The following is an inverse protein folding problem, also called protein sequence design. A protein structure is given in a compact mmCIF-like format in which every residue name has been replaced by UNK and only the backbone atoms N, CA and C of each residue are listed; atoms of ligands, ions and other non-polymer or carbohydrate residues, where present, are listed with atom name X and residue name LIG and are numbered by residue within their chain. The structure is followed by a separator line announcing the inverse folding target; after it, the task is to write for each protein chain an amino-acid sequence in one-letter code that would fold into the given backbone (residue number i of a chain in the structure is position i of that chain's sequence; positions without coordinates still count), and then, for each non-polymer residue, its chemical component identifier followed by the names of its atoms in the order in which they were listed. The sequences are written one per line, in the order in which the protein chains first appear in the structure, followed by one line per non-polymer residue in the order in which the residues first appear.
data_IF_550197207307
#
_entry.id   IF_550197207307
#
_cell.length_a   1.000
_cell.length_b   1.000
_cell.length_c   1.000
_cell.angle_alpha   90.00
_cell.angle_beta   90.00
_cell.angle_gamma   90.00
#
_symmetry.space_group_name_H-M   'P 1'
#
loop_
_entity.id
_entity.type
_entity.pdbx_description
1 polymer ?
#
# COMPACT_ATOMS: atom_id res chain seq x y z
N UNK A 1 23.16 -55.44 -45.75
CA UNK A 1 22.85 -54.90 -47.36
C UNK A 1 22.16 -53.79 -47.31
N UNK A 2 23.55 -53.79 -48.87
CA UNK A 2 23.20 -52.47 -49.89
C UNK A 2 22.81 -51.15 -49.27
N UNK A 3 23.99 -49.80 -49.12
CA UNK A 3 24.37 -49.58 -50.39
C UNK A 3 23.72 -48.86 -50.73
N UNK A 4 24.55 -47.16 -50.88
CA UNK A 4 25.13 -46.84 -51.75
C UNK A 4 25.56 -45.20 -51.57
N UNK A 5 26.89 -45.31 -51.53
CA UNK A 5 27.98 -43.89 -52.30
C UNK A 5 27.55 -42.52 -52.21
N UNK A 6 28.26 -41.31 -52.14
CA UNK A 6 29.71 -41.28 -52.92
C UNK A 6 30.10 -39.59 -52.48
N UNK A 7 31.82 -39.72 -52.03
CA UNK A 7 32.24 -38.60 -51.59
C UNK A 7 32.49 -37.91 -52.53
N UNK A 8 33.08 -36.45 -52.80
CA UNK A 8 34.23 -36.02 -52.07
C UNK A 8 34.77 -34.53 -51.51
N UNK A 9 35.78 -34.48 -50.82
CA UNK A 9 36.54 -33.27 -49.99
C UNK A 9 36.59 -32.41 -50.88
N UNK A 10 36.21 -31.04 -50.13
CA UNK A 10 37.21 -29.74 -50.68
C UNK A 10 37.11 -28.73 -49.59
N UNK A 11 38.56 -28.98 -49.26
CA UNK A 11 39.01 -27.65 -47.92
C UNK A 11 38.96 -26.45 -48.71
N UNK A 12 38.26 -25.08 -48.02
CA UNK A 12 38.24 -23.83 -48.74
C UNK A 12 39.56 -23.20 -47.65
N UNK A 13 39.99 -22.46 -47.96
CA UNK A 13 41.39 -21.85 -48.10
C UNK A 13 40.84 -20.46 -47.01
N UNK A 14 41.99 -20.19 -46.37
CA UNK A 14 41.94 -19.38 -45.71
C UNK A 14 41.47 -17.98 -46.28
N UNK A 15 40.38 -17.51 -45.68
CA UNK A 15 39.76 -16.17 -45.81
C UNK A 15 38.71 -15.54 -45.21
N UNK A 16 38.25 -16.46 -44.85
CA UNK A 16 36.83 -16.04 -43.42
C UNK A 16 36.91 -15.68 -42.12
N UNK A 17 38.18 -15.87 -41.56
CA UNK A 17 38.07 -15.67 -40.01
C UNK A 17 38.57 -14.24 -39.97
N UNK A 18 38.49 -13.25 -40.52
CA UNK A 18 38.60 -11.85 -40.56
C UNK A 18 37.74 -10.90 -40.51
N UNK A 19 36.45 -11.48 -41.25
CA UNK A 19 35.20 -10.67 -41.10
C UNK A 19 34.08 -11.02 -40.44
N UNK A 20 34.05 -12.24 -39.33
CA UNK A 20 33.43 -12.78 -38.19
C UNK A 20 33.35 -12.34 -36.73
N UNK A 21 34.78 -12.07 -36.47
CA UNK A 21 35.29 -10.81 -35.31
C UNK A 21 35.14 -9.92 -35.43
N UNK A 22 35.10 -8.47 -36.75
CA UNK A 22 34.64 -7.18 -36.75
C UNK A 22 33.36 -7.14 -36.50
N UNK A 23 32.44 -8.05 -36.76
CA UNK A 23 31.26 -8.24 -36.75
C UNK A 23 30.87 -8.16 -35.30
N UNK A 24 31.24 -9.18 -34.51
CA UNK A 24 30.94 -9.47 -33.25
C UNK A 24 31.41 -8.14 -31.97
N UNK A 25 32.37 -7.24 -32.61
CA UNK A 25 32.94 -6.12 -31.69
C UNK A 25 32.29 -4.71 -32.00
N UNK A 26 31.37 -5.17 -33.16
CA UNK A 26 30.61 -3.28 -33.63
C UNK A 26 29.37 -3.82 -32.81
N UNK A 27 29.17 -5.19 -32.50
CA UNK A 27 27.38 -5.03 -31.84
C UNK A 27 27.18 -4.98 -30.40
N UNK A 28 28.92 -4.84 -29.90
CA UNK A 28 29.00 -4.54 -28.51
C UNK A 28 28.88 -2.69 -28.00
N UNK A 29 29.51 -2.15 -29.27
CA UNK A 29 29.85 -0.76 -29.08
C UNK A 29 28.46 0.55 -29.04
N UNK A 30 27.39 0.42 -30.14
CA UNK A 30 26.35 0.74 -30.03
C UNK A 30 25.18 1.02 -29.06
N UNK A 31 25.00 -0.19 -28.56
CA UNK A 31 24.09 -0.36 -27.03
C UNK A 31 24.88 1.12 -25.90
N UNK A 32 25.98 0.96 -25.87
CA UNK A 32 26.78 2.00 -25.15
C UNK A 32 26.47 3.22 -24.99
N UNK A 33 26.76 3.42 -26.41
CA UNK A 33 26.72 4.85 -26.77
C UNK A 33 25.08 5.65 -27.05
N UNK A 34 23.82 4.87 -27.20
CA UNK A 34 22.70 4.87 -26.93
C UNK A 34 22.08 4.94 -25.99
N UNK A 35 22.61 4.55 -24.75
CA UNK A 35 22.58 4.43 -23.26
C UNK A 35 23.47 5.54 -22.84
N UNK A 36 24.98 6.24 -23.03
CA UNK A 36 25.54 7.41 -22.73
C UNK A 36 24.92 8.19 -23.56
N UNK A 37 23.93 8.77 -24.66
CA UNK A 37 23.10 9.95 -25.25
C UNK A 37 21.92 10.15 -24.79
N UNK A 38 21.57 8.96 -24.18
CA UNK A 38 20.21 9.26 -23.53
C UNK A 38 20.46 9.26 -21.65
N UNK A 39 21.33 8.81 -21.41
CA UNK A 39 22.33 9.34 -20.05
C UNK A 39 22.29 11.23 -20.02
N UNK A 40 22.79 11.74 -20.46
CA UNK A 40 23.48 12.65 -20.91
C UNK A 40 22.22 13.79 -20.99
N UNK A 41 21.42 13.30 -22.04
CA UNK A 41 20.03 13.47 -22.08
C UNK A 41 18.81 14.38 -20.95
N UNK A 42 19.21 12.83 -20.16
CA UNK A 42 18.30 13.01 -18.84
C UNK A 42 19.15 13.56 -18.50
N UNK A 43 20.35 13.82 -18.18
CA UNK A 43 21.08 15.31 -17.00
C UNK A 43 21.11 16.29 -17.76
N UNK A 44 20.85 16.83 -18.72
CA UNK A 44 20.38 18.00 -19.13
C UNK A 44 19.73 19.10 -18.87
N UNK A 45 19.62 20.50 -18.92
CA UNK A 45 18.67 21.03 -18.09
C UNK A 45 17.08 21.10 -18.15
N UNK A 46 16.73 20.41 -19.78
CA UNK A 46 15.28 19.91 -20.53
C UNK A 46 14.94 18.71 -19.79
N UNK A 47 16.33 17.71 -19.37
CA UNK A 47 15.76 16.65 -18.44
C UNK A 47 15.12 16.49 -16.85
N UNK A 48 16.08 17.62 -16.69
CA UNK A 48 15.80 17.82 -15.22
C UNK A 48 14.50 18.46 -14.99
N UNK A 49 14.40 19.29 -16.00
CA UNK A 49 12.91 20.07 -16.09
C UNK A 49 11.99 19.09 -15.98
N UNK A 50 12.19 17.82 -16.76
CA UNK A 50 11.24 17.33 -17.33
C UNK A 50 11.03 16.20 -16.17
N UNK A 51 11.83 16.00 -15.18
CA UNK A 51 11.76 15.23 -13.82
C UNK A 51 11.54 15.97 -12.46
N UNK A 52 11.46 17.54 -12.61
CA UNK A 52 10.85 18.45 -11.81
C UNK A 52 9.50 18.40 -12.01
N UNK A 53 9.27 18.52 -13.64
CA UNK A 53 7.45 18.72 -13.57
C UNK A 53 7.18 17.54 -13.39
N UNK A 54 7.83 16.18 -13.21
CA UNK A 54 7.05 14.96 -12.83
C UNK A 54 6.70 15.00 -10.97
N UNK A 55 7.91 15.42 -10.58
CA UNK A 55 7.55 15.75 -9.05
C UNK A 55 6.40 16.68 -8.71
N UNK A 56 6.33 17.97 -9.58
CA UNK A 56 5.45 18.85 -9.16
C UNK A 56 3.40 18.73 -9.20
N UNK A 57 3.99 17.29 -10.38
CA UNK A 57 2.31 16.88 -10.44
C UNK A 57 2.23 16.00 -8.99
N UNK A 58 2.96 15.42 -8.89
CA UNK A 58 3.14 14.04 -8.04
C UNK A 58 2.72 15.19 -6.75
N UNK A 59 3.59 16.12 -6.30
CA UNK A 59 3.07 17.32 -5.39
C UNK A 59 1.17 18.03 -5.03
N UNK A 60 1.52 18.29 -6.54
CA UNK A 60 0.10 18.86 -6.66
C UNK A 60 -1.28 18.08 -6.46
N UNK A 61 -1.03 16.79 -7.03
CA UNK A 61 -2.54 15.86 -6.96
C UNK A 61 -2.06 14.97 -5.87
N UNK A 62 -1.09 14.84 -5.26
CA UNK A 62 -1.10 13.60 -4.10
C UNK A 62 -0.74 14.15 -2.78
N UNK A 63 0.29 15.35 -3.52
CA UNK A 63 0.77 15.65 -1.42
C UNK A 63 0.07 16.77 -0.71
N UNK A 64 -0.19 17.20 -1.68
CA UNK A 64 -1.07 18.97 -1.28
C UNK A 64 -2.08 18.81 -0.83
N UNK A 65 -3.18 17.57 -1.31
CA UNK A 65 -4.89 17.76 -1.00
C UNK A 65 -4.58 16.68 0.36
N UNK A 66 -3.38 15.98 0.89
CA UNK A 66 -3.64 15.48 1.94
C UNK A 66 -2.79 16.16 3.39
N UNK A 67 -2.04 16.71 2.66
CA UNK A 67 -1.13 17.92 3.54
C UNK A 67 -2.50 19.14 3.88
N UNK A 68 -3.38 19.43 3.29
CA UNK A 68 -4.60 20.11 3.67
C UNK A 68 -5.47 20.07 4.88
N UNK A 69 -5.49 18.32 4.35
CA UNK A 69 -6.65 17.56 5.27
C UNK A 69 -5.59 17.41 6.96
N UNK A 70 -4.77 16.90 6.55
CA UNK A 70 -3.33 17.00 7.71
C UNK A 70 -3.70 18.44 8.54
N UNK A 71 -3.77 19.62 7.88
CA UNK A 71 -3.92 21.02 8.59
C UNK A 71 -5.28 21.11 9.40
N UNK A 72 -6.25 20.03 8.65
CA UNK A 72 -7.73 20.66 9.15
C UNK A 72 -8.08 19.27 10.56
N UNK A 73 -6.90 18.03 10.20
CA UNK A 73 -7.06 17.50 11.78
C UNK A 73 -6.36 18.00 12.88
N UNK A 74 -5.05 18.17 12.12
CA UNK A 74 -4.03 19.30 13.55
C UNK A 74 -5.06 20.91 13.88
N UNK A 75 -6.06 21.43 13.38
CA UNK A 75 -7.01 22.20 13.91
C UNK A 75 -7.94 21.90 14.78
N UNK A 76 -8.22 20.70 14.42
CA UNK A 76 -9.69 19.55 15.18
C UNK A 76 -8.41 19.18 16.69
N UNK A 77 -7.30 18.84 16.47
CA UNK A 77 -6.85 17.83 17.77
C UNK A 77 -6.11 19.62 19.11
N UNK A 78 -5.62 20.57 17.61
CA UNK A 78 -5.79 21.62 18.41
C UNK A 78 -7.05 22.45 19.58
N UNK A 79 -8.54 22.17 19.14
CA UNK A 79 -9.38 22.19 20.17
C UNK A 79 -9.91 21.66 20.67
N UNK A 80 -9.48 20.18 20.78
CA UNK A 80 -9.45 19.01 21.67
C UNK A 80 -8.49 19.21 22.66
N UNK A 81 -7.16 19.52 22.46
CA UNK A 81 -6.12 19.88 23.07
C UNK A 81 -6.54 20.83 24.30
N UNK A 82 -7.21 21.68 23.97
CA UNK A 82 -7.39 23.18 24.17
C UNK A 82 -8.78 22.80 25.29
N UNK A 83 -9.65 22.03 24.72
CA UNK A 83 -10.83 21.29 26.26
C UNK A 83 -9.71 20.96 27.09
N UNK A 84 -8.99 19.49 27.01
CA UNK A 84 -8.48 18.47 27.37
C UNK A 84 -6.75 18.81 27.51
N UNK A 85 -6.30 19.60 28.47
CA UNK A 85 -5.07 20.30 27.88
C UNK A 85 -3.89 18.33 28.36
N UNK A 86 -4.55 17.59 29.25
CA UNK A 86 -3.81 16.72 30.14
C UNK A 86 -3.88 15.18 29.20
N UNK A 87 -4.91 15.42 28.53
CA UNK A 87 -4.94 14.18 27.40
C UNK A 87 -4.09 13.96 26.39
N UNK A 88 -4.37 12.82 25.58
CA UNK A 88 -3.88 12.35 24.46
C UNK A 88 -3.37 13.11 23.49
N UNK A 89 -4.41 13.56 23.03
CA UNK A 89 -4.29 14.86 22.27
C UNK A 89 -3.64 15.92 22.97
N UNK A 90 -3.13 16.44 22.62
CA UNK A 90 -2.34 17.72 23.74
C UNK A 90 -1.35 18.62 22.18
N UNK A 91 -0.62 19.05 23.03
CA UNK A 91 0.03 20.69 21.99
C UNK A 91 1.20 19.69 21.02
N UNK A 92 2.43 18.76 21.67
CA UNK A 92 3.12 18.26 21.08
C UNK A 92 2.55 17.35 19.94
N UNK A 93 1.67 16.87 19.73
CA UNK A 93 0.88 15.58 19.27
C UNK A 93 0.13 17.07 17.89
N UNK A 94 -0.07 17.83 18.34
CA UNK A 94 -0.78 19.16 17.27
C UNK A 94 0.31 19.49 16.57
N UNK A 95 1.19 20.00 17.42
CA UNK A 95 2.60 20.32 16.07
C UNK A 95 3.44 19.33 15.10
N UNK A 96 3.55 17.92 16.07
CA UNK A 96 3.95 16.74 14.90
C UNK A 96 2.75 16.61 14.18
N UNK A 97 1.51 16.46 13.84
CA UNK A 97 0.36 16.23 12.67
C UNK A 97 0.49 17.66 12.05
N UNK A 98 0.72 18.93 12.71
CA UNK A 98 0.92 20.21 11.70
C UNK A 98 2.29 19.29 10.64
N UNK A 99 3.02 19.30 11.18
CA UNK A 99 4.60 19.28 10.58
C UNK A 99 4.79 17.94 9.43
N UNK A 100 3.68 17.40 9.58
CA UNK A 100 4.05 15.92 8.79
C UNK A 100 3.34 16.48 7.78
N UNK A 101 5.04 15.59 6.92
CA UNK A 101 5.22 16.37 5.13
C UNK A 101 5.18 17.41 4.80
N UNK A 102 6.02 18.18 5.68
CA UNK A 102 5.99 19.25 5.68
C UNK A 102 7.11 20.07 4.91
N UNK A 103 8.21 18.89 4.73
CA UNK A 103 9.47 18.90 3.92
C UNK A 103 9.60 17.63 3.09
N UNK A 104 9.82 17.52 1.87
CA UNK A 104 10.01 16.11 1.05
C UNK A 104 11.43 16.40 0.32
N UNK A 105 12.21 15.11 0.15
CA UNK A 105 13.48 15.32 -0.89
C UNK A 105 12.61 13.92 -1.88
N UNK A 106 12.97 14.47 -3.28
CA UNK A 106 12.24 13.23 -4.18
C UNK A 106 14.00 13.26 -4.87
N UNK A 107 14.07 11.95 -5.46
CA UNK A 107 15.36 11.67 -6.34
C UNK A 107 14.91 11.13 -7.53
N UNK A 108 15.94 11.58 -8.63
CA UNK A 108 15.44 11.68 -10.43
C UNK A 108 16.57 10.81 -10.55
N UNK A 109 16.69 9.91 -11.66
CA UNK A 109 17.58 8.86 -11.89
C UNK A 109 16.83 8.68 -12.95
N UNK A 110 17.89 8.49 -14.13
CA UNK A 110 17.82 8.33 -15.33
C UNK A 110 17.37 6.45 -15.43
N UNK A 111 16.29 6.37 -16.77
CA UNK A 111 15.39 4.90 -16.45
C UNK A 111 14.23 4.85 -15.55
N UNK A 112 14.17 6.02 -14.48
CA UNK A 112 13.59 5.76 -13.10
C UNK A 112 12.94 6.36 -13.17
N UNK A 113 11.19 6.27 -12.34
CA UNK A 113 10.11 7.13 -11.99
C UNK A 113 11.36 7.90 -10.65
N UNK A 114 10.95 9.40 -10.48
CA UNK A 114 11.16 10.10 -9.84
C UNK A 114 10.52 9.41 -8.11
N UNK A 115 11.14 9.32 -7.07
CA UNK A 115 10.84 8.80 -6.01
C UNK A 115 11.23 9.61 -4.57
N UNK A 116 10.36 9.54 -3.86
CA UNK A 116 10.09 10.31 -2.61
C UNK A 116 11.79 9.30 -1.60
N UNK A 117 12.58 10.36 -1.29
CA UNK A 117 13.81 9.88 -0.23
C UNK A 117 14.02 10.26 1.03
N UNK A 118 13.41 11.56 1.05
CA UNK A 118 13.10 12.13 2.60
C UNK A 118 12.02 12.40 2.54
N UNK A 119 11.48 12.41 4.00
CA UNK A 119 10.36 13.00 4.42
C UNK A 119 9.89 12.66 6.18
N UNK A 120 9.06 13.86 6.59
CA UNK A 120 8.94 13.75 7.95
C UNK A 120 7.54 13.24 7.63
N UNK A 121 7.16 12.17 8.58
CA UNK A 121 5.94 11.72 8.92
C UNK A 121 5.38 11.75 10.37
N UNK A 122 4.46 12.14 10.63
CA UNK A 122 3.96 11.82 12.33
C UNK A 122 3.90 10.30 12.53
N UNK A 123 3.28 10.04 12.32
CA UNK A 123 2.81 8.31 12.18
C UNK A 123 1.66 8.61 13.50
N UNK A 124 1.28 9.69 13.28
CA UNK A 124 -0.52 9.30 14.12
C UNK A 124 -1.40 8.50 12.67
N UNK A 125 -2.11 7.95 14.00
CA UNK A 125 -3.16 7.32 13.04
C UNK A 125 -4.03 7.56 12.24
N UNK A 126 -4.52 9.08 12.66
CA UNK A 126 -5.66 9.49 12.01
C UNK A 126 -5.22 10.59 10.44
N UNK A 127 -3.88 10.81 10.78
CA UNK A 127 -2.94 11.52 9.90
C UNK A 127 -3.11 11.16 8.05
N UNK A 128 -3.66 12.33 7.74
CA UNK A 128 -4.63 11.84 6.31
C UNK A 128 -3.02 11.48 5.40
N UNK A 129 -1.74 12.18 5.65
CA UNK A 129 -0.79 11.74 5.08
C UNK A 129 -0.40 10.24 5.34
N UNK A 130 -0.27 10.20 6.95
CA UNK A 130 0.63 8.79 7.32
C UNK A 130 -0.44 8.05 6.71
N UNK A 131 -1.58 7.76 7.08
CA UNK A 131 -2.78 7.02 6.46
C UNK A 131 -2.69 6.36 4.54
N UNK A 132 -2.29 7.51 4.63
CA UNK A 132 -1.92 7.34 2.87
C UNK A 132 -1.10 6.70 2.81
N UNK A 133 -0.08 6.65 2.97
CA UNK A 133 1.34 6.18 2.61
C UNK A 133 1.34 5.12 3.44
N UNK A 134 0.70 4.30 4.49
CA UNK A 134 0.52 3.58 4.82
C UNK A 134 -0.08 2.32 4.09
N UNK A 135 -0.95 3.01 3.17
CA UNK A 135 -2.31 2.49 2.29
C UNK A 135 -1.25 1.60 0.79
N UNK A 136 -0.27 2.22 0.83
CA UNK A 136 0.60 2.33 -0.49
C UNK A 136 1.20 0.98 0.19
N UNK A 137 1.62 1.37 1.28
CA UNK A 137 2.47 0.15 1.83
C UNK A 137 2.10 -1.21 1.86
N UNK A 138 0.83 -1.15 2.47
CA UNK A 138 0.03 -1.97 2.71
C UNK A 138 -0.79 -2.93 1.36
N UNK A 139 -0.77 -2.19 0.30
CA UNK A 139 -0.59 -2.33 -1.04
C UNK A 139 0.18 -3.50 -1.60
N UNK A 140 1.90 -2.43 -1.67
CA UNK A 140 2.93 -2.75 -1.81
C UNK A 140 3.25 -4.30 -1.59
N UNK A 141 3.46 -4.19 -0.23
CA UNK A 141 3.38 -5.46 0.63
C UNK A 141 2.78 -6.53 0.10
N UNK A 142 1.27 -6.56 -0.14
CA UNK A 142 -0.01 -7.67 0.07
C UNK A 142 0.65 -7.95 -1.49
N UNK A 143 0.53 -7.15 -2.65
CA UNK A 143 0.92 -7.43 -3.60
C UNK A 143 2.28 -8.61 -3.85
N UNK A 144 3.39 -7.90 -3.70
CA UNK A 144 4.63 -8.99 -3.75
C UNK A 144 4.44 -10.35 -2.17
N UNK A 145 3.48 -10.48 -1.66
CA UNK A 145 3.32 -11.28 -0.62
C UNK A 145 2.47 -12.61 -1.84
N UNK A 146 1.29 -12.29 -2.68
CA UNK A 146 0.46 -12.94 -3.65
C UNK A 146 1.77 -13.35 -4.55
N UNK A 147 2.53 -12.68 -5.24
CA UNK A 147 3.12 -13.30 -5.94
C UNK A 147 4.00 -13.84 -5.77
N UNK A 148 4.51 -13.93 -4.61
CA UNK A 148 6.00 -14.73 -3.77
C UNK A 148 4.81 -16.38 -3.86
N UNK A 149 3.67 -16.07 -3.46
CA UNK A 149 2.71 -17.60 -3.10
C UNK A 149 2.51 -18.15 -4.82
N UNK A 150 1.92 -17.36 -5.61
CA UNK A 150 1.56 -17.76 -6.54
C UNK A 150 2.92 -18.20 -7.28
N UNK A 151 4.64 -17.96 -7.38
CA UNK A 151 5.73 -18.90 -7.68
C UNK A 151 5.80 -20.19 -7.63
N UNK A 152 5.12 -20.36 -6.28
CA UNK A 152 5.31 -21.61 -5.59
C UNK A 152 4.15 -22.50 -5.25
N UNK A 153 2.85 -22.57 -4.84
CA UNK A 153 1.81 -23.00 -5.03
C UNK A 153 0.73 -22.82 -5.66
N UNK A 154 -0.08 -23.60 -5.90
CA UNK A 154 -1.55 -23.74 -6.59
C UNK A 154 -2.57 -23.16 -5.78
N UNK A 155 -2.34 -22.12 -5.44
CA UNK A 155 -3.79 -20.98 -4.18
C UNK A 155 -4.92 -20.24 -5.09
N UNK A 156 -6.24 -20.06 -4.88
CA UNK A 156 -6.33 -19.15 -5.04
C UNK A 156 -7.15 -18.60 -4.08
N UNK A 157 -7.68 -17.48 -4.07
CA UNK A 157 -8.11 -16.24 -3.35
C UNK A 157 -9.49 -15.25 -3.66
N UNK A 158 -9.75 -15.19 -2.42
CA UNK A 158 -11.46 -14.31 -2.06
C UNK A 158 -10.93 -13.12 -1.13
N UNK A 159 -12.07 -12.66 -1.71
CA UNK A 159 -12.29 -11.36 -0.92
C UNK A 159 -13.49 -11.42 -0.29
N UNK A 160 -13.26 -11.70 1.40
CA UNK A 160 -14.46 -11.10 2.32
C UNK A 160 -14.42 -10.39 3.19
N UNK A 161 -15.51 -9.52 2.73
CA UNK A 161 -16.02 -8.41 3.64
C UNK A 161 -16.99 -9.26 4.80
N UNK A 162 -16.58 -8.80 6.22
CA UNK A 162 -17.43 -9.41 7.19
C UNK A 162 -17.84 -7.86 8.04
N UNK A 163 -19.35 -7.68 8.16
CA UNK A 163 -19.60 -6.61 8.82
C UNK A 163 -20.49 -6.88 10.25
N UNK A 164 -20.32 -5.54 10.99
CA UNK A 164 -21.19 -5.87 12.29
C UNK A 164 -22.14 -4.40 12.09
N UNK A 165 -23.56 -4.55 13.28
CA UNK A 165 -23.89 -3.53 12.95
C UNK A 165 -23.85 -2.34 13.36
N UNK A 166 -24.07 -1.28 12.87
CA UNK A 166 -23.79 0.26 13.20
C UNK A 166 -23.65 0.82 14.91
N UNK A 167 -22.74 1.13 15.05
CA UNK A 167 -22.30 1.46 16.68
C UNK A 167 -22.31 2.92 16.57
N UNK A 168 -22.72 3.74 18.21
CA UNK A 168 -22.47 4.63 18.33
C UNK A 168 -21.03 5.12 18.52
N UNK A 169 -20.92 6.83 19.03
CA UNK A 169 -19.64 6.81 18.85
C UNK A 169 -18.85 6.22 20.52
N UNK A 170 -19.55 6.02 21.36
CA UNK A 170 -19.08 5.42 22.73
C UNK A 170 -18.38 4.02 22.29
N UNK A 171 -19.28 3.35 21.64
CA UNK A 171 -19.23 1.78 21.26
C UNK A 171 -18.72 1.59 20.35
N UNK A 172 -18.10 2.53 19.64
CA UNK A 172 -16.84 2.08 18.51
C UNK A 172 -15.80 0.76 19.24
N UNK A 173 -15.34 1.42 20.52
CA UNK A 173 -14.15 0.35 21.26
C UNK A 173 -14.65 -1.01 21.30
N UNK A 174 -15.44 -1.15 22.03
CA UNK A 174 -16.49 -2.26 22.54
C UNK A 174 -16.83 -3.19 21.59
N UNK A 175 -17.60 -2.61 20.35
CA UNK A 175 -17.62 -3.14 18.78
C UNK A 175 -16.33 -3.68 18.31
N UNK A 176 -15.50 -2.95 18.40
CA UNK A 176 -13.94 -3.38 17.48
C UNK A 176 -13.61 -4.47 18.36
N UNK A 177 -13.79 -4.19 19.36
CA UNK A 177 -13.00 -5.77 20.28
C UNK A 177 -13.94 -6.74 20.13
N UNK A 178 -15.96 -6.84 20.25
CA UNK A 178 -16.39 -7.60 19.58
C UNK A 178 -16.08 -8.28 17.88
N UNK A 179 -15.87 -7.31 17.34
CA UNK A 179 -15.67 -7.74 15.94
C UNK A 179 -14.29 -8.39 15.57
N UNK A 180 -13.65 -8.19 16.34
CA UNK A 180 -12.02 -8.75 16.60
C UNK A 180 -11.74 -10.35 17.30
N UNK A 181 -12.70 -10.09 18.54
CA UNK A 181 -13.08 -11.34 19.18
C UNK A 181 -13.51 -12.51 18.21
N UNK A 182 -14.66 -12.09 16.99
CA UNK A 182 -15.66 -12.80 16.30
C UNK A 182 -15.00 -13.38 15.15
N UNK A 183 -14.03 -12.56 14.53
CA UNK A 183 -12.83 -12.83 13.72
C UNK A 183 -12.28 -13.97 14.50
N UNK A 184 -11.37 -13.72 15.06
CA UNK A 184 -10.35 -15.06 16.05
C UNK A 184 -11.32 -16.34 16.20
N UNK A 185 -12.42 -16.69 16.61
CA UNK A 185 -13.36 -17.33 16.44
C UNK A 185 -13.44 -18.02 15.11
N UNK A 186 -14.25 -17.42 13.98
CA UNK A 186 -14.29 -17.69 12.95
C UNK A 186 -13.09 -18.66 12.67
N UNK A 187 -11.40 -18.07 12.76
CA UNK A 187 -10.60 -18.76 12.24
C UNK A 187 -10.25 -19.82 13.16
N UNK A 188 -10.65 -19.96 14.25
CA UNK A 188 -10.73 -21.37 14.78
C UNK A 188 -12.05 -22.30 14.46
N UNK A 189 -13.19 -22.14 14.10
CA UNK A 189 -13.87 -22.86 13.35
C UNK A 189 -13.50 -23.97 12.09
N UNK A 190 -13.83 -25.32 12.87
CA UNK A 190 -13.39 -26.31 12.34
C UNK A 190 -13.08 -26.36 10.59
N UNK A 191 -14.86 -26.01 9.79
CA UNK A 191 -14.88 -25.74 9.02
C UNK A 191 -13.75 -24.36 8.26
N UNK A 192 -13.53 -24.02 8.63
CA UNK A 192 -12.69 -22.57 7.94
C UNK A 192 -11.88 -22.97 8.19
N UNK A 193 -11.42 -23.57 9.54
CA UNK A 193 -9.82 -23.46 9.85
C UNK A 193 -9.50 -24.62 8.65
N UNK A 194 -10.05 -26.10 8.14
CA UNK A 194 -9.55 -26.28 6.93
C UNK A 194 -9.44 -25.70 5.27
N UNK A 195 -10.31 -24.71 5.46
CA UNK A 195 -10.42 -23.95 4.07
C UNK A 195 -9.57 -22.97 3.97
N UNK A 196 -8.71 -22.21 4.87
CA UNK A 196 -8.33 -21.10 4.78
C UNK A 196 -6.78 -21.79 5.36
N UNK A 197 -5.85 -20.92 4.21
CA UNK A 197 -4.16 -21.67 4.53
C UNK A 197 -3.90 -20.17 4.80
N UNK A 198 -4.08 -19.46 4.74
CA UNK A 198 -3.93 -17.95 4.93
C UNK A 198 -4.15 -16.78 5.02
N UNK A 199 -4.11 -15.31 5.15
CA UNK A 199 -5.14 -14.47 5.56
C UNK A 199 -4.47 -12.75 5.45
N UNK A 200 -4.86 -12.09 4.60
CA UNK A 200 -4.64 -10.46 5.39
C UNK A 200 -5.53 -10.24 5.39
N UNK A 201 -6.00 -9.46 6.95
CA UNK A 201 -6.97 -8.36 7.45
C UNK A 201 -6.89 -7.24 7.56
N UNK A 202 -7.95 -6.18 6.65
CA UNK A 202 -7.51 -5.15 7.25
C UNK A 202 -9.26 -4.92 7.94
N UNK A 203 -9.45 -3.78 9.33
CA UNK A 203 -10.55 -3.32 9.48
C UNK A 203 -10.97 -1.84 8.67
N UNK A 204 -12.08 -1.53 8.26
CA UNK A 204 -12.68 -0.23 7.87
C UNK A 204 -13.52 0.40 8.68
N UNK A 205 -13.39 1.14 9.29
CA UNK A 205 -14.59 2.14 9.63
C UNK A 205 -14.86 2.96 9.16
N UNK A 206 -16.21 2.96 8.56
CA UNK A 206 -17.16 4.04 7.86
C UNK A 206 -18.06 5.11 8.70
N UNK A 207 -18.17 6.36 8.40
CA UNK A 207 -18.88 6.88 8.97
C UNK A 207 -20.79 7.15 8.30
N UNK A 208 -22.18 6.83 8.74
CA UNK A 208 -23.15 7.32 8.19
C UNK A 208 -23.37 8.83 8.34
N UNK A 209 -23.46 9.71 7.04
CA UNK A 209 -22.97 10.77 6.92
C UNK A 209 -24.67 11.58 6.88
N UNK A 210 -25.73 10.70 7.05
CA UNK A 210 -26.96 11.35 7.45
C UNK A 210 -27.32 11.61 9.27
N UNK A 211 -26.19 10.88 9.93
CA UNK A 211 -25.82 11.11 11.10
C UNK A 211 -26.11 12.86 11.50
N UNK A 212 -27.48 13.32 12.48
CA UNK A 212 -27.91 14.72 12.49
C UNK A 212 -26.40 15.18 13.80
N UNK A 213 -26.01 16.33 14.01
CA UNK A 213 -25.19 16.66 14.83
C UNK A 213 -23.99 15.75 15.48
N UNK A 214 -23.88 15.47 16.81
CA UNK A 214 -22.75 14.92 17.22
C UNK A 214 -23.03 13.28 17.26
N UNK A 215 -24.38 12.99 17.20
CA UNK A 215 -24.85 11.65 17.42
C UNK A 215 -24.76 10.99 16.19
N UNK A 216 -23.24 10.77 16.10
CA UNK A 216 -22.29 9.43 14.92
C UNK A 216 -22.18 8.67 14.94
N UNK A 217 -22.89 7.34 13.64
CA UNK A 217 -23.24 5.91 14.08
C UNK A 217 -21.76 5.92 12.55
N UNK A 218 -21.66 4.81 13.25
CA UNK A 218 -20.28 4.11 12.86
C UNK A 218 -20.51 2.72 12.58
N UNK A 219 -19.96 2.43 11.23
CA UNK A 219 -19.76 0.90 10.71
C UNK A 219 -18.60 0.58 10.17
N UNK A 220 -17.85 -0.30 11.66
CA UNK A 220 -16.73 -1.03 11.59
C UNK A 220 -17.37 -2.13 11.18
N UNK A 221 -16.19 -2.56 9.89
CA UNK A 221 -15.95 -4.22 9.11
C UNK A 221 -15.03 -4.52 8.86
N UNK A 222 -14.67 -5.66 8.19
CA UNK A 222 -13.11 -6.29 7.62
C UNK A 222 -13.23 -6.75 6.50
N UNK A 223 -12.33 -6.32 5.64
CA UNK A 223 -11.69 -6.48 4.56
C UNK A 223 -10.64 -7.28 4.73
N UNK A 224 -10.88 -9.34 4.26
CA UNK A 224 -10.31 -9.94 4.31
C UNK A 224 -10.00 -10.87 3.16
N UNK A 225 -8.53 -10.69 2.73
CA UNK A 225 -7.98 -11.36 1.65
C UNK A 225 -7.84 -13.27 1.88
N UNK A 226 -8.60 -14.09 1.60
CA UNK A 226 -8.20 -15.35 2.40
C UNK A 226 -7.75 -16.07 0.96
N UNK A 227 -6.46 -17.35 1.48
CA UNK A 227 -5.62 -17.52 0.67
C UNK A 227 -6.98 -19.26 0.97
N UNK A 228 -7.12 -20.08 -0.67
CA UNK A 228 -7.30 -21.12 -0.24
C UNK A 228 -6.60 -22.22 -1.44
N UNK A 229 -7.21 -23.76 -1.44
CA UNK A 229 -6.65 -24.64 -2.14
C UNK A 229 -7.28 -23.77 -3.57
N UNK A 230 -6.51 -24.49 -4.59
CA UNK A 230 -6.74 -24.36 -6.02
C UNK A 230 -8.30 -24.42 -6.46
N UNK A 231 -8.59 -26.07 -5.60
CA UNK A 231 -9.21 -26.97 -5.87
C UNK A 231 -10.76 -26.65 -4.81
N UNK A 232 -10.81 -25.77 -4.23
CA UNK A 232 -11.61 -24.93 -3.18
C UNK A 232 -12.77 -24.63 -3.86
N UNK A 233 -13.62 -24.43 -4.92
CA UNK A 233 -14.80 -23.57 -5.48
C UNK A 233 -15.12 -25.48 -5.96
N UNK A 234 -14.62 -26.72 -6.02
CA UNK A 234 -15.13 -27.79 -6.50
C UNK A 234 -15.12 -28.54 -5.65
N UNK A 235 -14.08 -28.77 -4.22
CA UNK A 235 -14.35 -29.52 -3.03
C UNK A 235 -15.17 -29.32 -2.37
N UNK A 236 -15.58 -30.60 -1.83
CA UNK A 236 -16.74 -30.83 -0.50
C UNK A 236 -16.28 -29.48 0.41
N UNK A 237 -15.64 -28.98 1.06
CA UNK A 237 -14.97 -28.14 2.07
C UNK A 237 -15.44 -26.96 1.90
N UNK A 238 -15.91 -26.37 0.42
CA UNK A 238 -16.43 -25.36 -0.41
C UNK A 238 -17.27 -24.22 0.67
N UNK A 239 -17.54 -23.52 0.86
CA UNK A 239 -18.37 -22.62 1.71
C UNK A 239 -18.92 -21.64 0.94
N UNK A 240 -20.80 -21.81 0.94
CA UNK A 240 -21.26 -20.85 0.49
C UNK A 240 -21.31 -19.61 1.15
N UNK A 241 -21.87 -18.70 0.26
CA UNK A 241 -22.27 -17.36 0.75
C UNK A 241 -23.47 -17.38 1.87
N UNK A 242 -23.78 -18.28 2.17
CA UNK A 242 -24.88 -18.49 2.67
C UNK A 242 -24.21 -19.14 4.10
N UNK A 243 -23.76 -20.32 4.35
CA UNK A 243 -22.79 -20.59 5.12
C UNK A 243 -21.56 -19.58 5.55
N UNK A 244 -21.24 -18.69 5.11
CA UNK A 244 -20.19 -17.62 5.83
C UNK A 244 -20.75 -16.66 6.64
N UNK A 245 -22.41 -16.90 6.52
CA UNK A 245 -23.29 -15.95 7.04
C UNK A 245 -23.82 -16.35 7.97
N UNK A 246 -23.71 -17.34 8.34
CA UNK A 246 -23.95 -18.24 9.38
C UNK A 246 -23.00 -18.50 9.88
N UNK A 247 -21.76 -18.43 9.74
CA UNK A 247 -20.39 -19.22 10.63
C UNK A 247 -19.89 -17.42 10.79
N UNK A 248 -20.33 -16.46 10.08
CA UNK A 248 -19.98 -15.65 10.68
C UNK A 248 -21.12 -14.73 12.21
N UNK A 249 -22.13 -15.04 11.82
CA UNK A 249 -23.14 -14.99 13.51
C UNK A 249 -22.80 -15.53 13.93
N UNK A 250 -22.51 -16.92 13.82
CA UNK A 250 -22.24 -17.65 15.43
C UNK A 250 -20.79 -17.67 15.64
N UNK A 251 -19.55 -16.89 15.10
CA UNK A 251 -18.45 -16.91 15.53
C UNK A 251 -18.75 -14.88 16.51
N UNK A 252 -19.48 -14.51 15.47
CA UNK A 252 -20.06 -12.91 16.47
C UNK A 252 -20.66 -13.01 17.45
N UNK A 253 -21.73 -13.84 17.35
CA UNK A 253 -22.64 -14.41 18.76
C UNK A 253 -23.64 -13.32 19.06
N UNK A 254 -24.54 -13.07 17.91
CA UNK A 254 -25.06 -12.28 17.48
C UNK A 254 -26.64 -12.60 17.00
N UNK A 255 -27.40 -12.44 17.36
CA UNK A 255 -29.20 -12.78 16.77
C UNK A 255 -29.85 -12.66 15.47
N UNK A 256 -29.12 -11.53 14.62
CA UNK A 256 -29.09 -11.31 13.32
C UNK A 256 -28.28 -12.14 12.51
N UNK A 257 -29.04 -12.09 11.07
CA UNK A 257 -27.95 -12.15 10.28
C UNK A 257 -26.53 -11.15 9.91
N UNK A 258 -25.90 -10.67 10.03
CA UNK A 258 -24.75 -9.68 9.47
C UNK A 258 -24.35 -9.57 8.05
N UNK A 259 -24.40 -8.58 7.49
CA UNK A 259 -23.51 -8.82 5.65
C UNK A 259 -22.70 -9.32 5.99
N UNK A 260 -22.56 -10.28 4.82
CA UNK A 260 -21.63 -10.86 5.00
C UNK A 260 -21.24 -10.86 2.99
N UNK A 261 -20.04 -11.01 2.17
CA UNK A 261 -19.79 -10.99 0.96
C UNK A 261 -18.21 -11.60 0.37
N UNK A 262 -18.47 -12.81 0.17
CA UNK A 262 -17.56 -13.13 -0.58
C UNK A 262 -17.23 -13.65 -1.80
N UNK A 263 -16.39 -13.11 -2.97
CA UNK A 263 -15.95 -13.26 -3.77
C UNK A 263 -14.93 -13.44 -4.36
N UNK A 264 -14.56 -14.91 -5.56
CA UNK A 264 -13.21 -15.08 -6.44
C UNK A 264 -12.86 -14.03 -6.71
N UNK A 265 -11.02 -13.75 -6.36
CA UNK A 265 -10.14 -12.68 -7.00
C UNK A 265 -10.04 -13.19 -8.42
N UNK A 266 -10.17 -13.01 -9.38
CA UNK A 266 -9.87 -13.31 -10.63
C UNK A 266 -8.34 -13.12 -10.77
N UNK A 267 -6.98 -13.67 -10.89
CA UNK A 267 -5.81 -13.82 -10.93
C UNK A 267 -5.45 -14.14 -12.62
N UNK A 268 -5.69 -13.38 -13.54
CA UNK A 268 -4.65 -13.76 -14.59
C UNK A 268 -3.46 -13.24 -14.58
N UNK A 269 -2.31 -13.63 -15.62
CA UNK A 269 -1.24 -13.19 -15.94
C UNK A 269 -1.33 -11.82 -16.54
N UNK A 270 -2.20 -11.80 -17.74
CA UNK A 270 -2.57 -10.83 -18.48
C UNK A 270 -3.74 -10.09 -18.62
N UNK A 271 -4.09 -9.85 -16.98
CA UNK A 271 -5.20 -9.41 -16.83
C UNK A 271 -5.14 -8.57 -14.91
N UNK A 272 -4.04 -7.88 -14.73
CA UNK A 272 -4.62 -7.91 -12.91
C UNK A 272 -5.39 -7.26 -12.49
N UNK A 273 -6.39 -6.53 -13.26
CA UNK A 273 -7.50 -5.39 -12.94
C UNK A 273 -8.28 -6.19 -11.45
N UNK A 274 -8.54 -7.62 -11.54
CA UNK A 274 -9.43 -8.40 -10.42
C UNK A 274 -8.66 -8.35 -9.27
N UNK A 275 -7.35 -8.21 -9.18
CA UNK A 275 -6.46 -8.36 -8.12
C UNK A 275 -6.08 -7.17 -7.64
N UNK A 276 -6.10 -6.38 -8.75
CA UNK A 276 -5.54 -4.92 -8.03
C UNK A 276 -6.78 -4.28 -7.53
N UNK A 277 -8.25 -4.34 -7.81
CA UNK A 277 -9.28 -4.07 -6.99
C UNK A 277 -9.36 -4.55 -5.93
N UNK A 278 -9.04 -6.05 -5.47
CA UNK A 278 -9.19 -6.84 -4.38
C UNK A 278 -8.16 -5.83 -3.12
N UNK A 279 -6.85 -5.60 -3.80
CA UNK A 279 -5.68 -5.59 -3.59
C UNK A 279 -5.96 -3.86 -2.83
N UNK A 280 -6.83 -2.93 -3.66
CA UNK A 280 -7.05 -1.70 -3.39
C UNK A 280 -8.38 -1.55 -2.23
N UNK A 281 -9.30 -2.50 -2.31
CA UNK A 281 -10.40 -2.39 -1.21
C UNK A 281 -9.62 -2.72 -0.29
N UNK A 282 -8.80 -4.25 0.07
CA UNK A 282 -7.52 -4.00 1.69
C UNK A 282 -7.50 -3.49 2.17
N UNK A 283 -6.55 -2.41 0.96
CA UNK A 283 -5.39 -1.66 1.73
C UNK A 283 -5.82 -0.26 1.74
N UNK A 284 -7.17 -0.19 1.15
CA UNK A 284 -7.74 1.47 2.22
C UNK A 284 -7.48 1.73 3.67
N UNK A 285 -6.78 2.66 3.88
CA UNK A 285 -6.92 2.50 5.20
C UNK A 285 -7.76 2.72 6.15
N UNK A 286 -7.53 2.37 7.14
CA UNK A 286 -8.91 2.17 8.39
C UNK A 286 -10.18 3.20 8.29
N UNK A 287 -9.45 4.12 8.01
CA UNK A 287 -10.50 5.49 8.27
C UNK A 287 -9.94 6.67 6.40
N UNK A 288 -10.97 6.46 5.99
CA UNK A 288 -10.63 7.89 5.10
C UNK A 288 -11.34 9.33 5.70
N UNK A 289 -9.81 10.22 5.07
CA UNK A 289 -10.22 11.43 5.77
C UNK A 289 -11.65 11.98 5.54
N UNK A 290 -12.27 12.08 4.46
CA UNK A 290 -13.38 12.40 4.16
C UNK A 290 -14.53 11.83 5.76
N UNK A 291 -14.66 10.71 5.52
CA UNK A 291 -15.93 10.10 7.01
C UNK A 291 -15.47 10.93 8.26
N UNK A 292 -14.52 11.51 8.57
CA UNK A 292 -14.11 11.96 9.53
C UNK A 292 -14.40 13.49 9.60
N UNK A 293 -13.62 14.05 8.72
CA UNK A 293 -13.01 15.38 8.70
C UNK A 293 -14.40 16.47 8.00
N UNK A 294 -14.71 16.03 6.88
CA UNK A 294 -15.65 16.45 5.89
C UNK A 294 -17.08 16.81 6.72
N UNK A 295 -17.23 17.86 7.42
CA UNK A 295 -18.41 18.59 8.10
C UNK A 295 -18.12 19.79 8.17
N UNK A 296 -19.22 20.80 7.96
CA UNK A 296 -19.27 22.06 8.09
C UNK A 296 -19.14 22.74 9.15
N UNK A 297 -19.84 22.01 10.38
CA UNK A 297 -19.70 22.44 12.18
C UNK A 297 -18.27 21.58 12.32
N UNK A 298 -17.58 22.29 13.00
CA UNK A 298 -16.42 21.71 13.63
C UNK A 298 -16.35 20.94 15.03
N UNK A 299 -17.78 21.34 15.67
CA UNK A 299 -17.81 20.32 16.63
C UNK A 299 -18.38 18.86 16.42
N UNK A 300 -18.87 19.10 14.88
CA UNK A 300 -18.97 17.25 14.65
C UNK A 300 -17.31 16.34 13.96
N UNK A 301 -16.39 17.64 13.51
CA UNK A 301 -15.61 17.31 13.14
C UNK A 301 -14.55 16.76 14.44
N UNK A 302 -14.64 17.36 15.71
CA UNK A 302 -14.16 17.20 16.93
C UNK A 302 -14.71 15.96 17.54
N UNK A 303 -16.33 15.87 17.41
CA UNK A 303 -16.49 14.75 17.97
C UNK A 303 -15.94 13.64 17.42
N UNK A 304 -16.13 13.56 16.20
CA UNK A 304 -15.93 12.32 15.58
C UNK A 304 -14.18 11.56 15.25
N UNK A 305 -13.20 13.09 15.24
CA UNK A 305 -11.60 12.52 15.63
C UNK A 305 -11.03 12.00 16.74
N UNK A 306 -12.13 12.49 17.52
CA UNK A 306 -12.19 12.37 19.58
C UNK A 306 -12.11 10.41 19.90
N UNK A 307 -13.61 10.54 19.31
CA UNK A 307 -14.14 9.14 19.45
C UNK A 307 -13.50 8.07 18.36
N UNK A 308 -12.98 8.67 17.37
CA UNK A 308 -11.85 7.85 16.63
C UNK A 308 -10.40 7.35 17.22
N UNK A 309 -10.24 8.10 17.81
CA UNK A 309 -9.07 8.71 18.36
C UNK A 309 -8.32 7.46 19.59
N UNK A 310 -9.40 7.50 20.58
CA UNK A 310 -9.24 7.05 21.69
C UNK A 310 -9.68 5.61 21.20
N UNK A 311 -10.95 5.19 20.53
CA UNK A 311 -11.36 4.23 20.07
C UNK A 311 -10.00 3.36 19.22
N UNK A 312 -9.45 3.60 18.72
CA UNK A 312 -8.22 2.84 17.90
C UNK A 312 -7.32 2.78 18.59
N UNK A 313 -6.88 3.80 19.88
CA UNK A 313 -5.93 4.12 20.67
C UNK A 313 -4.89 2.44 20.71
N UNK A 314 -3.89 2.13 20.79
CA UNK A 314 -3.53 0.95 20.74
C UNK A 314 -4.14 -0.27 19.93
N UNK A 315 -4.56 0.22 19.34
CA UNK A 315 -5.07 -1.39 18.30
C UNK A 315 -4.69 -1.81 17.21
N UNK A 316 -4.57 -2.99 16.87
CA UNK A 316 -3.61 -3.66 15.69
C UNK A 316 -5.19 -3.82 14.71
N UNK A 317 -4.61 -2.97 13.11
CA UNK A 317 -6.00 -3.18 12.69
C UNK A 317 -5.83 -3.85 11.09
N UNK A 318 -4.63 -4.45 10.82
CA UNK A 318 -4.29 -4.84 9.76
C UNK A 318 -3.41 -6.12 10.46
N UNK A 319 -3.48 -7.53 9.71
CA UNK A 319 -3.09 -9.01 10.23
C UNK A 319 -2.76 -9.74 9.43
N UNK A 320 -1.49 -10.35 9.26
CA UNK A 320 -0.80 -11.15 8.35
C UNK A 320 -1.26 -12.69 9.33
N UNK A 321 -2.00 -13.72 8.62
CA UNK A 321 -2.31 -15.34 9.09
C UNK A 321 -1.92 -16.57 8.06
N UNK A 322 -1.27 -17.35 8.48
CA UNK A 322 -0.58 -18.80 7.83
C UNK A 322 -0.03 -18.53 6.98
N UNK A 323 -0.28 -18.82 5.78
CA UNK A 323 0.92 -18.86 4.02
C UNK A 323 1.41 -17.62 4.33
N UNK A 324 0.01 -16.55 3.96
CA UNK A 324 0.98 -15.02 4.25
C UNK A 324 1.78 -14.45 4.90
N UNK A 325 1.58 -14.61 6.50
CA UNK A 325 2.67 -14.21 7.26
C UNK A 325 3.69 -15.29 7.56
N UNK A 326 3.84 -16.42 6.95
CA UNK A 326 5.16 -16.93 6.38
C UNK A 326 5.88 -16.13 5.25
N UNK A 327 5.24 -16.08 4.22
CA UNK A 327 5.73 -15.66 2.55
C UNK A 327 6.18 -13.92 3.26
N UNK A 328 5.54 -13.26 3.90
CA UNK A 328 6.30 -11.55 4.50
C UNK A 328 7.33 -11.74 4.81
N UNK A 329 8.03 -12.87 6.43
CA UNK A 329 8.87 -12.80 7.32
C UNK A 329 9.97 -13.87 5.98
N UNK A 330 9.76 -14.42 5.18
CA UNK A 330 10.42 -14.66 3.77
C UNK A 330 10.98 -13.61 2.94
N UNK A 331 10.31 -12.70 2.79
CA UNK A 331 10.35 -11.33 1.78
C UNK A 331 10.87 -10.38 2.79
N UNK A 332 11.15 -10.59 4.04
CA UNK A 332 11.75 -9.81 5.21
C UNK A 332 11.13 -8.48 5.15
N UNK A 333 9.39 -8.45 4.97
CA UNK A 333 8.88 -6.97 5.32
C UNK A 333 8.84 -6.88 6.47
N UNK A 334 9.29 -5.31 6.80
CA UNK A 334 8.87 -4.74 7.98
C UNK A 334 7.36 -4.47 8.19
N UNK A 335 7.14 -3.99 9.65
CA UNK A 335 5.45 -3.42 10.27
C UNK A 335 4.82 -2.59 9.08
N UNK A 336 3.43 -3.08 8.35
CA UNK A 336 3.06 -2.05 7.69
C UNK A 336 2.27 -1.08 8.32
N UNK A 337 2.50 -1.02 9.15
CA UNK A 337 1.31 0.27 10.46
C UNK A 337 2.29 1.35 10.38
N UNK A 338 3.35 0.64 11.59
CA UNK A 338 4.31 1.69 12.03
C UNK A 338 5.88 1.60 11.39
N UNK A 339 5.81 0.87 10.26
CA UNK A 339 7.10 0.74 9.75
C UNK A 339 7.90 1.98 8.59
N UNK A 340 8.62 2.00 8.19
CA UNK A 340 8.92 2.98 6.61
C UNK A 340 7.88 3.54 5.95
N UNK A 341 7.43 5.12 5.89
CA UNK A 341 6.35 5.59 5.56
C UNK A 341 6.84 5.92 4.07
N UNK A 342 9.10 5.96 3.84
CA UNK A 342 9.40 6.59 2.50
C UNK A 342 9.46 5.83 1.89
N UNK A 343 10.19 4.89 1.92
CA UNK A 343 10.72 3.50 1.10
C UNK A 343 8.95 2.63 1.28
N UNK A 344 8.45 2.20 0.10
CA UNK A 344 6.85 2.02 0.42
C UNK A 344 7.06 0.52 -0.64
N UNK A 345 8.08 0.49 -1.78
CA UNK A 345 7.95 -0.64 -2.25
C UNK A 345 9.29 -0.76 -2.59
N UNK A 346 9.76 -2.67 -3.36
CA UNK A 346 11.11 -2.92 -3.16
C UNK A 346 12.00 -2.53 -4.28
N UNK A 347 11.27 -2.11 -5.16
CA UNK A 347 11.42 -1.17 -7.02
C UNK A 347 12.10 0.40 -5.93
N UNK A 348 11.67 0.57 -4.87
CA UNK A 348 12.17 2.21 -4.45
C UNK A 348 13.92 2.37 -4.34
N UNK A 349 14.42 1.11 -4.89
CA UNK A 349 15.86 1.28 -4.72
C UNK A 349 16.36 1.95 -5.51
N UNK A 350 17.50 3.46 -5.33
CA UNK A 350 18.40 3.86 -6.53
C UNK A 350 19.10 2.83 -6.50
N UNK A 351 19.72 3.42 -8.52
CA UNK A 351 20.54 2.72 -9.22
C UNK A 351 22.09 2.99 -8.33
N UNK A 352 22.98 2.15 -8.03
CA UNK A 352 24.67 2.56 -7.22
C UNK A 352 25.18 2.97 -8.54
N UNK A 353 26.09 3.87 -8.50
CA UNK A 353 26.83 4.35 -10.07
C UNK A 353 26.38 5.35 -10.91
N UNK A 354 25.26 5.67 -10.57
CA UNK A 354 24.71 6.62 -11.73
C UNK A 354 24.52 7.93 -11.08
N UNK A 355 24.63 9.52 -11.00
CA UNK A 355 24.32 10.50 -10.87
C UNK A 355 23.19 10.55 -10.55
N UNK A 356 22.38 11.06 -9.42
CA UNK A 356 21.11 10.91 -8.86
C UNK A 356 20.91 12.84 -8.87
N UNK A 357 19.31 13.53 -9.62
CA UNK A 357 19.02 14.49 -8.86
C UNK A 357 18.60 14.62 -8.09
N UNK A 358 19.01 15.30 -7.25
CA UNK A 358 17.75 15.75 -5.88
C UNK A 358 17.09 16.93 -5.77
N UNK A 359 15.61 16.65 -5.38
CA UNK A 359 14.53 17.78 -5.59
C UNK A 359 14.29 18.38 -4.04
N UNK A 360 14.40 19.04 -3.00
CA UNK A 360 13.92 19.22 -1.74
C UNK A 360 12.78 20.56 -2.01
N UNK A 361 11.89 20.21 -0.95
CA UNK A 361 10.41 21.07 -1.41
C UNK A 361 9.76 20.95 0.45
N UNK A 362 9.49 22.36 0.10
CA UNK A 362 8.88 23.03 1.83
C UNK A 362 7.00 23.41 0.88
N UNK A 363 6.60 22.64 1.89
CA UNK A 363 5.44 23.27 2.03
C UNK A 363 5.07 24.85 3.10
N UNK A 364 4.70 25.80 2.25
CA UNK A 364 5.06 27.21 2.39
C UNK A 364 3.68 27.71 2.85
N UNK A 365 3.39 28.74 3.71
CA UNK A 365 2.68 29.55 4.53
C UNK A 365 1.56 29.70 4.22
N UNK A 366 1.28 30.44 2.83
CA UNK A 366 0.48 30.42 1.85
C UNK A 366 -0.47 29.29 1.01
N UNK A 367 -0.32 27.95 1.60
CA UNK A 367 -0.40 27.00 0.79
C UNK A 367 0.58 26.36 -0.43
N UNK A 368 0.90 25.29 -0.60
CA UNK A 368 1.42 24.37 -1.77
C UNK A 368 2.99 24.62 -1.08
N UNK A 369 3.30 23.50 -1.87
CA UNK A 369 4.96 23.09 -2.15
C UNK A 369 5.53 23.63 -2.88
N UNK A 370 6.73 24.45 -2.64
CA UNK A 370 7.63 24.93 -3.20
C UNK A 370 9.02 24.26 -3.32
N UNK A 371 9.64 24.29 -4.34
CA UNK A 371 11.54 23.81 -4.40
C UNK A 371 12.28 24.66 -3.70
N UNK A 372 12.71 24.42 -3.03
CA UNK A 372 13.84 24.72 -1.45
C UNK A 372 15.08 24.41 -1.58
N UNK A 373 15.63 23.62 -2.90
CA UNK A 373 16.79 23.13 -3.34
C UNK A 373 16.73 22.33 -4.23
N UNK A 374 17.55 21.78 -5.29
CA UNK A 374 18.34 20.94 -6.17
C UNK A 374 19.80 20.68 -5.73
N UNK A 375 20.27 19.47 -6.04
CA UNK A 375 21.90 19.54 -5.88
C UNK A 375 21.68 17.83 -6.56
N UNK A 376 23.12 17.51 -7.10
CA UNK A 376 23.28 16.41 -7.76
C UNK A 376 23.96 15.76 -6.83
N UNK A 377 24.35 13.95 -6.77
CA UNK A 377 24.77 13.29 -5.62
C UNK A 377 25.30 12.32 -6.92
N UNK A 378 26.51 11.61 -6.31
CA UNK A 378 27.27 10.45 -6.79
C UNK A 378 26.70 9.53 -6.22
N UNK A 379 25.97 8.33 -7.01
CA UNK A 379 25.21 7.45 -6.40
C UNK A 379 26.05 6.03 -5.92
N UNK A 380 26.24 6.76 -4.52
CA UNK A 380 27.11 6.31 -3.30
C UNK A 380 26.47 5.26 -2.82
N UNK A 381 26.62 3.71 -2.84
CA UNK A 381 24.95 2.90 -2.22
C UNK A 381 25.60 2.73 -0.92
N UNK A 382 24.39 2.93 -0.15
CA UNK A 382 24.19 2.41 0.99
C UNK A 382 23.88 0.92 1.28
N UNK A 383 25.57 0.52 1.77
CA UNK A 383 26.08 -1.32 1.63
C UNK A 383 24.63 -1.22 3.03
#
# INVERSE_FOLDING_TARGET
MDDKKKAPSVLPTDETVSAEADTISQKESNTDLVLSQDVKSFYSAEGLARAESGCNNELSTRFHPKKERTYSLADSYARIADLNPYGRINEDRVQRVMDCGGYLVFAAQYGMKTKLVEAHFCKDRLCPMCSWRRSLKSFSQLSSVIEHLNRTSQYEYCLLTLTIRNCSSDDISSTLDQLFAGFRKLLKNKRVKVVIKGYFKSCEITRNLDSIGTDLEWHPHLHVIIVVNKSYFTDKSYISQKDWIYLWRDSLGVDYDPSVRIQKIKVNPNDSRSLEDALNEVSKYVLKSDQFLEHSDPAVVDSAVEALFYSLFNRRLTSFGGVFKQARKDLKQDDPEDGDLIHITTEDRIFNGMPIYMMGFSYGRYGGYSKVRSWMEEGFGTG
#
